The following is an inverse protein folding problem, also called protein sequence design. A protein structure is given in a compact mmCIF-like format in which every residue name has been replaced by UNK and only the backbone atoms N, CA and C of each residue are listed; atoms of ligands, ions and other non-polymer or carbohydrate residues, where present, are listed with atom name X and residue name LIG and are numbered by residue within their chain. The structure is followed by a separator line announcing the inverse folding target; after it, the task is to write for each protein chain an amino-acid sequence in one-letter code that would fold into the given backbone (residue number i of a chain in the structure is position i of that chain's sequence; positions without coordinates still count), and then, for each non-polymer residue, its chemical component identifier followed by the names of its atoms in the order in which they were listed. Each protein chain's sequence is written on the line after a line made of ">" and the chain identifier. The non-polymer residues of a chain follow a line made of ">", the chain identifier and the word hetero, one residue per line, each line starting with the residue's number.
data_IF_866766812166
#
_entry.id   IF_866766812166
#
_cell.length_a   1.000
_cell.length_b   1.000
_cell.length_c   1.000
_cell.angle_alpha   90.00
_cell.angle_beta   90.00
_cell.angle_gamma   90.00
#
_symmetry.space_group_name_H-M   'P 1'
#
loop_
_entity.id
_entity.type
_entity.pdbx_description
1 polymer ?
#
# COMPACT_ATOMS: atom_id res chain seq x y z
N UNK A 1 -21.79 8.19 -6.23
CA UNK A 1 -21.68 7.16 -5.56
C UNK A 1 -21.04 5.71 -5.91
N UNK A 2 -19.20 5.45 -6.07
CA UNK A 2 -19.19 4.51 -6.21
C UNK A 2 -19.55 3.17 -5.44
N UNK A 3 -20.18 2.02 -5.74
CA UNK A 3 -20.59 1.16 -5.02
C UNK A 3 -19.22 0.39 -4.81
N UNK A 4 -19.90 0.33 -3.24
CA UNK A 4 -18.47 -0.63 -2.53
C UNK A 4 -18.92 -2.24 -2.93
N UNK A 5 -18.10 -2.57 -3.90
CA UNK A 5 -17.58 -3.38 -4.97
C UNK A 5 -16.78 -4.33 -3.91
N UNK A 6 -17.61 -5.07 -3.07
CA UNK A 6 -17.03 -6.19 -2.45
C UNK A 6 -15.45 -7.06 -2.62
N UNK A 7 -15.09 -6.60 -1.46
CA UNK A 7 -13.70 -6.85 -1.39
C UNK A 7 -13.57 -8.51 -1.86
N UNK A 8 -12.68 -9.21 -3.06
CA UNK A 8 -11.88 -10.62 -2.85
C UNK A 8 -12.63 -11.37 -1.82
N UNK A 9 -13.32 -11.92 -1.39
CA UNK A 9 -13.85 -12.92 -0.08
C UNK A 9 -12.90 -14.42 -0.51
N UNK A 10 -12.08 -14.15 -1.57
CA UNK A 10 -11.40 -15.70 -1.96
C UNK A 10 -10.57 -15.87 -0.26
N UNK A 11 -10.59 -17.21 -0.36
CA UNK A 11 -9.73 -18.17 1.05
C UNK A 11 -8.80 -17.94 1.30
N UNK A 12 -7.83 -16.61 1.03
CA UNK A 12 -6.65 -16.39 1.82
C UNK A 12 -5.74 -15.26 0.58
N UNK A 13 -6.73 -13.80 0.26
CA UNK A 13 -6.32 -12.96 -0.29
C UNK A 13 -4.52 -13.61 -1.58
N UNK A 14 -4.09 -12.66 -1.73
CA UNK A 14 -2.83 -12.60 -2.89
C UNK A 14 -1.68 -13.46 -2.31
N UNK A 15 -1.76 -13.49 -1.41
CA UNK A 15 -0.70 -14.59 -0.21
C UNK A 15 -1.28 -16.01 -0.30
N UNK A 16 -2.49 -16.19 0.18
CA UNK A 16 -3.20 -17.27 -0.01
C UNK A 16 -2.92 -18.45 -1.60
N UNK A 17 -3.66 -17.29 -2.74
CA UNK A 17 -3.10 -17.78 -3.93
C UNK A 17 -2.39 -18.11 -4.67
N UNK A 18 -0.97 -17.12 -4.17
CA UNK A 18 0.06 -17.53 -4.51
C UNK A 18 0.63 -18.68 -3.79
N UNK A 19 0.64 -19.00 -2.51
CA UNK A 19 0.75 -20.19 -1.91
C UNK A 19 0.25 -21.70 -2.41
N UNK A 20 -0.72 -21.45 -3.14
CA UNK A 20 -1.30 -22.49 -3.87
C UNK A 20 -0.95 -22.38 -5.36
N UNK A 21 -0.66 -21.63 -5.85
CA UNK A 21 -0.21 -21.57 -7.28
C UNK A 21 1.45 -22.36 -7.38
N UNK A 22 2.15 -21.87 -6.05
CA UNK A 22 3.05 -22.77 -5.88
C UNK A 22 3.34 -24.05 -5.31
N UNK A 23 2.59 -24.49 -4.18
CA UNK A 23 2.11 -25.93 -4.73
C UNK A 23 1.47 -26.33 -6.28
N UNK A 24 0.76 -26.22 -6.65
CA UNK A 24 0.46 -27.19 -7.70
C UNK A 24 1.03 -26.74 -9.16
N UNK A 25 2.12 -26.17 -8.89
CA UNK A 25 2.68 -25.17 -10.39
C UNK A 25 4.36 -25.60 -10.85
N UNK A 26 4.70 -24.77 -11.38
CA UNK A 26 6.12 -24.92 -12.29
C UNK A 26 7.19 -25.28 -11.42
N UNK A 27 6.76 -24.14 -10.33
CA UNK A 27 7.96 -23.68 -9.68
C UNK A 27 8.03 -24.44 -7.96
N UNK A 28 8.54 -25.04 -7.50
CA UNK A 28 8.30 -24.90 -6.17
C UNK A 28 8.36 -23.71 -4.90
N UNK A 29 7.60 -24.66 -3.96
CA UNK A 29 7.83 -23.38 -2.68
C UNK A 29 9.02 -22.88 -2.08
N UNK A 30 9.87 -24.33 -1.89
CA UNK A 30 11.05 -24.42 -1.08
C UNK A 30 11.90 -23.71 -1.93
N UNK A 31 12.29 -23.79 -3.52
CA UNK A 31 12.93 -23.25 -3.93
C UNK A 31 12.23 -21.40 -4.13
N UNK A 32 11.14 -21.32 -4.48
CA UNK A 32 10.89 -19.74 -4.10
C UNK A 32 11.77 -19.22 -3.06
N UNK A 33 11.36 -19.36 -2.15
CA UNK A 33 11.30 -19.34 -0.52
C UNK A 33 13.12 -18.73 -0.41
N UNK A 34 13.84 -19.91 -0.86
CA UNK A 34 15.51 -19.93 -0.74
C UNK A 34 15.89 -18.99 -1.86
N UNK A 35 14.77 -18.50 -3.03
CA UNK A 35 15.82 -17.25 -4.10
C UNK A 35 15.19 -16.17 -3.48
N UNK A 36 14.19 -15.83 -2.96
CA UNK A 36 13.56 -14.75 -2.24
C UNK A 36 14.59 -14.54 -0.62
N UNK A 37 14.79 -15.40 -0.07
CA UNK A 37 15.79 -15.46 1.37
C UNK A 37 17.67 -15.04 1.04
N UNK A 38 17.45 -14.88 -0.41
CA UNK A 38 18.74 -14.63 -1.08
C UNK A 38 18.78 -13.56 -1.29
N UNK A 39 17.98 -12.73 -1.25
CA UNK A 39 18.26 -11.36 -2.05
C UNK A 39 18.60 -10.32 -0.63
N UNK A 40 19.89 -9.63 -1.13
CA UNK A 40 20.28 -8.50 -0.13
C UNK A 40 19.62 -7.14 -0.04
N UNK A 41 18.48 -6.81 -0.84
CA UNK A 41 18.15 -5.69 -1.20
C UNK A 41 16.42 -5.37 -1.19
N UNK A 42 15.81 -4.31 -0.33
CA UNK A 42 14.19 -4.68 -0.22
C UNK A 42 13.82 -4.68 -1.79
N UNK A 43 14.29 -3.47 -2.80
CA UNK A 43 14.26 -3.28 -3.87
C UNK A 43 14.20 -4.72 -4.87
N UNK A 44 15.00 -5.57 -5.03
CA UNK A 44 15.03 -6.75 -5.37
C UNK A 44 13.82 -7.78 -4.81
N UNK A 45 14.05 -7.73 -3.63
CA UNK A 45 13.13 -8.91 -3.02
C UNK A 45 11.33 -8.28 -3.41
N UNK A 46 11.22 -6.83 -3.66
CA UNK A 46 9.70 -6.26 -4.51
C UNK A 46 9.61 -6.75 -5.93
N UNK A 47 10.62 -6.45 -6.89
CA UNK A 47 10.86 -7.21 -7.92
C UNK A 47 10.56 -8.41 -8.17
N UNK A 48 11.50 -9.28 -7.45
CA UNK A 48 11.04 -10.63 -7.22
C UNK A 48 9.42 -11.21 -6.83
N UNK A 49 8.56 -10.47 -6.13
CA UNK A 49 7.73 -10.40 -5.84
C UNK A 49 6.44 -10.20 -6.87
N UNK A 50 6.85 -9.06 -7.41
CA UNK A 50 6.29 -8.71 -9.13
C UNK A 50 5.83 -9.46 -9.98
N UNK A 51 7.43 -9.74 -10.14
CA UNK A 51 7.43 -10.67 -11.62
C UNK A 51 6.90 -12.11 -11.17
N UNK A 52 6.89 -12.57 -9.87
CA UNK A 52 6.03 -13.85 -9.57
C UNK A 52 4.51 -13.74 -9.50
N UNK A 53 4.40 -12.58 -8.88
CA UNK A 53 2.31 -12.13 -9.25
C UNK A 53 2.25 -12.05 -10.34
N UNK A 54 3.45 -11.91 -11.30
CA UNK A 54 2.89 -11.45 -12.84
C UNK A 54 2.65 -13.11 -13.84
N UNK A 55 3.81 -13.81 -13.54
CA UNK A 55 3.92 -15.23 -14.18
C UNK A 55 2.27 -15.90 -13.73
N UNK A 56 2.32 -15.90 -12.08
CA UNK A 56 0.84 -16.18 -12.18
C UNK A 56 -0.42 -15.51 -12.41
N UNK A 57 -0.64 -14.71 -12.88
CA UNK A 57 -1.28 -13.51 -13.24
C UNK A 57 -2.28 -13.04 -11.83
N UNK A 58 -1.89 -13.15 -10.57
CA UNK A 58 -2.56 -12.88 -9.59
C UNK A 58 -2.09 -11.17 -9.12
N UNK A 59 -2.36 -10.07 -9.73
CA UNK A 59 -2.08 -9.24 -9.71
C UNK A 59 -3.74 -8.26 -9.44
N UNK A 60 -4.11 -7.74 -7.94
CA UNK A 60 -5.27 -7.50 -8.37
C UNK A 60 -5.54 -6.44 -9.44
N UNK A 61 -7.09 -6.75 -9.96
CA UNK A 61 -7.49 -5.99 -10.94
C UNK A 61 -7.88 -4.55 -10.30
N UNK A 62 -7.33 -3.13 -10.84
CA UNK A 62 -7.43 -1.88 -10.12
C UNK A 62 -8.79 -2.15 -9.84
N UNK A 63 -9.08 -0.99 -8.78
CA UNK A 63 -10.32 -0.54 -8.78
C UNK A 63 -10.67 0.75 -8.88
N UNK A 64 -11.71 1.09 -10.12
CA UNK A 64 -11.96 2.66 -9.93
C UNK A 64 -12.25 3.23 -8.93
N UNK A 65 -10.99 3.32 -8.16
CA UNK A 65 -11.19 4.25 -7.19
C UNK A 65 -11.17 5.96 -7.65
N UNK A 66 -13.36 6.48 -7.79
CA UNK A 66 -13.30 7.74 -7.82
C UNK A 66 -12.43 8.56 -6.82
N UNK A 67 -11.70 9.23 -7.00
CA UNK A 67 -11.05 10.71 -6.43
C UNK A 67 -12.00 11.17 -5.11
N UNK A 68 -12.60 10.89 -4.26
CA UNK A 68 -13.58 12.05 -3.33
C UNK A 68 -12.91 12.70 -2.68
N UNK A 69 -12.63 14.10 -2.82
CA UNK A 69 -12.31 15.26 -1.44
C UNK A 69 -12.86 15.19 -0.01
N UNK A 70 -14.28 14.63 -0.58
CA UNK A 70 -14.61 14.44 1.63
C UNK A 70 -13.90 13.15 2.46
N UNK A 71 -13.79 12.35 1.29
CA UNK A 71 -13.81 11.04 2.18
C UNK A 71 -11.65 11.44 2.21
N UNK A 72 -10.89 11.93 1.29
CA UNK A 72 -9.65 12.32 1.49
C UNK A 72 -9.66 13.39 3.07
N UNK A 73 -10.74 13.94 2.98
CA UNK A 73 -10.53 15.15 4.41
C UNK A 73 -10.76 14.39 5.81
N UNK A 74 -11.35 13.46 5.49
CA UNK A 74 -12.15 12.26 6.79
C UNK A 74 -10.78 11.67 7.18
N UNK A 75 -10.19 11.26 5.75
CA UNK A 75 -8.89 10.46 6.77
C UNK A 75 -7.69 10.94 7.23
N UNK A 76 -7.74 12.48 6.57
CA UNK A 76 -6.41 12.85 6.92
C UNK A 76 -6.76 13.67 7.93
N UNK A 77 -8.05 14.12 8.86
CA UNK A 77 -8.54 14.47 9.93
C UNK A 77 -8.06 13.29 11.13
N UNK A 78 -8.45 11.94 10.72
CA UNK A 78 -8.22 10.65 11.43
C UNK A 78 -7.10 11.02 11.64
N UNK A 79 -5.79 10.57 10.95
CA UNK A 79 -4.56 11.24 10.38
C UNK A 79 -3.91 12.37 11.23
N UNK A 80 -4.87 13.25 11.61
CA UNK A 80 -3.96 14.04 12.63
C UNK A 80 -4.23 13.88 13.89
N UNK A 81 -5.61 13.61 14.08
CA UNK A 81 -5.40 12.82 15.39
C UNK A 81 -4.70 11.65 16.10
N UNK A 82 -4.42 11.05 15.44
CA UNK A 82 -3.48 9.80 15.44
C UNK A 82 -2.24 10.28 15.90
N UNK A 83 -1.96 11.26 14.58
CA UNK A 83 -0.46 12.10 15.12
C UNK A 83 0.28 12.53 16.35
N UNK A 84 -1.26 13.36 16.81
CA UNK A 84 -1.44 14.35 18.40
C UNK A 84 -1.26 13.24 19.56
N UNK A 85 -1.68 11.89 19.24
CA UNK A 85 -1.42 11.00 20.25
C UNK A 85 -0.02 9.96 19.93
N UNK A 86 1.03 10.62 19.19
CA UNK A 86 1.87 9.98 18.65
C UNK A 86 1.99 8.45 18.13
N UNK A 87 0.93 8.22 17.72
CA UNK A 87 0.52 6.79 16.71
C UNK A 87 0.93 7.11 15.16
N UNK A 88 2.69 7.31 15.24
CA UNK A 88 2.89 8.14 13.92
C UNK A 88 2.79 6.69 12.81
N UNK A 89 2.95 5.66 13.01
CA UNK A 89 2.62 4.91 12.11
C UNK A 89 1.12 4.79 11.40
N UNK A 90 0.19 4.92 12.27
CA UNK A 90 -1.00 4.96 11.80
C UNK A 90 -1.08 6.07 11.23
N UNK A 91 -1.43 7.08 11.50
CA UNK A 91 -1.10 8.93 11.21
C UNK A 91 -0.40 8.63 9.79
N UNK A 92 0.70 8.12 9.17
CA UNK A 92 1.06 7.77 8.10
C UNK A 92 0.44 6.88 7.25
N UNK A 93 -0.73 5.61 7.56
CA UNK A 93 -1.26 5.36 6.62
C UNK A 93 -2.55 6.13 6.50
N UNK A 94 -2.80 6.56 7.51
CA UNK A 94 -4.24 7.77 7.06
C UNK A 94 -4.07 8.56 6.20
N UNK A 95 -2.65 9.00 6.44
CA UNK A 95 -2.39 10.21 5.22
C UNK A 95 -1.95 9.58 3.76
N UNK A 96 -1.48 8.38 3.66
CA UNK A 96 -1.48 7.96 2.69
C UNK A 96 -2.76 7.48 1.98
N UNK A 97 -3.78 7.08 2.58
CA UNK A 97 -4.82 6.78 2.47
C UNK A 97 -5.81 8.20 2.33
N UNK A 98 -5.13 9.28 2.84
CA UNK A 98 -6.05 10.69 1.93
C UNK A 98 -5.51 10.63 0.55
N UNK A 99 -4.00 10.56 0.35
CA UNK A 99 -3.68 10.90 -0.78
C UNK A 99 -4.07 10.60 -1.91
N UNK A 100 -4.75 8.99 -1.83
CA UNK A 100 -5.06 7.85 -2.87
C UNK A 100 -6.62 8.36 -2.84
N UNK A 101 -7.22 9.32 -1.68
CA UNK A 101 -8.44 9.26 -2.38
C UNK A 101 -8.64 11.22 -2.72
N UNK A 102 -7.63 11.64 -2.54
CA UNK A 102 -7.53 12.99 -2.81
C UNK A 102 -7.72 13.44 -4.51
N UNK A 103 -8.24 14.40 -4.39
CA UNK A 103 -8.36 15.06 -6.01
C UNK A 103 -7.36 15.40 -6.92
N UNK A 104 -6.93 14.98 -7.77
CA UNK A 104 -5.59 15.45 -8.42
C UNK A 104 -5.44 17.02 -8.52
N UNK A 105 -4.65 17.61 -7.74
CA UNK A 105 -4.41 19.54 -7.97
C UNK A 105 -5.19 19.32 -6.76
N UNK A 106 -6.24 18.94 -5.61
CA UNK A 106 -6.58 19.82 -4.79
C UNK A 106 -5.70 20.39 -3.86
N UNK A 107 -6.09 20.69 -3.25
CA UNK A 107 -5.89 21.50 -1.42
C UNK A 107 -5.93 20.27 -0.73
N UNK A 108 -6.35 19.76 -0.69
CA UNK A 108 -6.94 18.39 0.27
C UNK A 108 -5.39 17.62 0.37
N UNK A 109 -5.03 17.20 -1.49
CA UNK A 109 -4.01 16.63 -1.97
C UNK A 109 -2.86 17.02 -0.86
N UNK A 110 -2.79 18.28 -1.49
CA UNK A 110 -1.06 19.21 -1.07
C UNK A 110 -1.10 19.45 0.89
N UNK A 111 -2.42 19.58 1.74
CA UNK A 111 -2.32 19.27 2.56
C UNK A 111 -1.87 17.73 3.54
N UNK A 112 -2.74 17.06 2.28
CA UNK A 112 -2.39 15.44 2.80
C UNK A 112 -0.72 15.05 2.86
N UNK A 113 -0.48 15.26 1.47
CA UNK A 113 1.46 15.29 1.60
C UNK A 113 2.01 16.09 3.27
N UNK A 114 2.05 16.56 2.95
CA UNK A 114 2.41 18.32 3.89
C UNK A 114 2.54 17.22 5.29
N UNK A 115 1.27 17.10 5.86
CA UNK A 115 1.17 15.91 7.04
C UNK A 115 1.91 14.60 7.17
N UNK A 116 2.01 14.04 6.03
CA UNK A 116 2.80 12.78 5.65
C UNK A 116 4.02 12.82 5.58
N UNK A 117 4.73 14.38 5.24
CA UNK A 117 5.87 14.62 5.09
C UNK A 117 6.28 14.74 6.82
N UNK A 118 5.68 15.56 7.54
CA UNK A 118 5.84 16.06 8.57
C UNK A 118 6.10 15.03 9.66
N UNK A 119 5.03 13.58 9.77
CA UNK A 119 5.57 12.44 10.26
C UNK A 119 6.66 12.16 10.38
N UNK A 120 7.25 11.60 8.87
CA UNK A 120 8.43 11.47 8.07
C UNK A 120 9.72 12.24 8.96
N UNK A 121 9.51 13.21 8.97
CA UNK A 121 10.53 14.40 9.49
C UNK A 121 10.53 14.21 10.81
N UNK A 122 9.75 13.87 11.51
CA UNK A 122 9.55 13.57 13.33
C UNK A 122 10.60 12.06 12.92
N UNK A 123 10.47 11.37 12.12
CA UNK A 123 11.19 9.61 12.32
C UNK A 123 12.60 10.15 11.54
N UNK A 124 13.35 11.24 11.02
CA UNK A 124 14.39 11.46 9.82
C UNK A 124 14.15 10.82 8.85
N UNK A 125 13.36 10.66 8.12
CA UNK A 125 12.86 10.09 7.47
C UNK A 125 13.24 11.08 6.26
N UNK A 126 14.44 11.71 6.11
CA UNK A 126 14.31 12.93 5.31
C UNK A 126 14.23 12.82 3.58
N UNK A 127 14.25 11.84 3.02
CA UNK A 127 14.31 11.50 1.99
C UNK A 127 12.83 11.43 0.69
N UNK A 128 12.39 10.54 2.21
CA UNK A 128 10.97 10.07 1.93
C UNK A 128 10.24 11.45 1.96
N UNK A 129 10.35 12.52 2.77
CA UNK A 129 9.72 13.45 2.90
C UNK A 129 9.72 14.82 1.40
N UNK A 130 10.48 14.13 0.54
CA UNK A 130 10.52 14.99 -0.66
C UNK A 130 10.01 13.92 -2.00
N UNK A 131 9.28 13.06 -1.36
CA UNK A 131 8.57 12.24 -2.38
C UNK A 131 6.87 12.20 -2.37
#
# INVERSE_FOLDING_TARGET
>A
MCEEQNADKSAGGIFGRLCRALSDGRRDIRTTSQEFSALQSNQARVDFAYELLKEYGLFPKPRDNCKNGEVALDLRQEGNNLFKIKKDQLALIKYTDSIAHAENGSEGLSLAYANRSAVLFEHKCYNECLE
#
